data_IF_242773057249
#
_entry.id   IF_242773057249
#
_cell.length_a   1.000
_cell.length_b   1.000
_cell.length_c   1.000
_cell.angle_alpha   90.00
_cell.angle_beta   90.00
_cell.angle_gamma   90.00
#
_symmetry.space_group_name_H-M   'P 1'
#
loop_
_entity.id
_entity.type
_entity.pdbx_description
1 polymer ?
#
# COMPACT_ATOMS: atom_id res chain seq x y z
N UNK A 1 10.59 3.20 -8.83
CA UNK A 1 11.25 4.09 -8.52
C UNK A 1 12.18 3.15 -7.57
N UNK A 2 13.13 3.88 -7.23
CA UNK A 2 13.93 3.29 -6.61
C UNK A 2 13.75 3.40 -4.97
N UNK A 3 12.72 2.55 -4.53
CA UNK A 3 12.49 2.72 -3.23
C UNK A 3 13.88 2.72 -2.51
N UNK A 4 14.81 2.33 -2.55
CA UNK A 4 15.97 2.04 -1.35
C UNK A 4 16.22 3.26 -1.01
N UNK A 5 16.51 3.94 -2.52
CA UNK A 5 17.38 5.53 -2.69
C UNK A 5 16.34 6.71 -1.48
N UNK A 6 14.97 6.50 -2.26
CA UNK A 6 14.02 7.53 -1.74
C UNK A 6 14.43 7.04 0.00
N UNK A 7 13.84 6.00 0.38
CA UNK A 7 14.07 5.97 2.06
C UNK A 7 15.49 6.55 3.07
N UNK A 8 16.33 6.05 2.06
CA UNK A 8 17.94 6.82 2.54
C UNK A 8 17.36 8.23 2.28
N UNK A 9 16.81 8.93 1.35
CA UNK A 9 17.13 10.49 1.76
C UNK A 9 15.91 10.88 2.38
N UNK A 10 15.23 10.25 3.25
CA UNK A 10 14.52 10.43 4.38
C UNK A 10 14.93 10.14 5.82
N UNK A 11 16.30 9.48 5.64
CA UNK A 11 16.77 9.42 6.78
C UNK A 11 16.50 7.82 7.22
N UNK A 12 15.65 6.91 6.36
CA UNK A 12 14.97 5.71 7.44
C UNK A 12 16.25 4.30 6.52
N UNK A 13 16.60 3.81 7.84
CA UNK A 13 17.81 2.44 7.63
C UNK A 13 17.02 1.75 6.83
N UNK A 14 17.70 1.81 4.98
CA UNK A 14 17.00 0.44 4.22
C UNK A 14 18.40 -0.36 3.80
N UNK A 15 19.62 -0.31 4.78
CA UNK A 15 21.20 -0.82 4.89
C UNK A 15 20.81 -2.39 4.29
N UNK A 16 19.90 -3.20 4.80
CA UNK A 16 20.04 -5.16 5.19
C UNK A 16 18.93 -5.17 5.02
N UNK A 17 17.74 -4.51 4.46
CA UNK A 17 16.48 -5.07 4.09
C UNK A 17 16.57 -5.28 2.77
N UNK A 18 15.66 -6.75 2.31
CA UNK A 18 15.37 -6.72 1.47
C UNK A 18 14.74 -5.70 0.56
N UNK A 19 15.01 -6.29 -1.02
CA UNK A 19 14.52 -4.71 -1.66
C UNK A 19 13.42 -4.16 -1.47
N UNK A 20 13.08 -2.78 -1.02
CA UNK A 20 12.00 -2.14 -1.41
C UNK A 20 11.41 -1.44 -2.70
N UNK A 21 10.63 -2.32 -2.97
CA UNK A 21 9.95 -2.12 -4.16
C UNK A 21 8.38 -0.90 -4.14
N UNK A 22 8.68 -0.02 -4.62
CA UNK A 22 7.72 1.11 -4.89
C UNK A 22 6.84 0.75 -5.73
N UNK A 23 5.42 0.37 -5.77
CA UNK A 23 4.66 -0.21 -6.62
C UNK A 23 3.22 1.09 -6.69
N UNK A 24 3.27 2.28 -8.08
CA UNK A 24 2.22 2.95 -8.07
C UNK A 24 0.63 2.76 -8.41
N UNK A 25 -0.16 3.10 -7.71
CA UNK A 25 -1.30 3.13 -8.42
C UNK A 25 -1.89 4.40 -9.33
N UNK A 26 -2.54 4.06 -9.98
CA UNK A 26 -2.94 4.76 -11.53
C UNK A 26 -4.41 4.76 -11.65
N UNK A 27 -4.78 5.32 -12.07
CA UNK A 27 -6.33 5.19 -13.06
C UNK A 27 -6.60 3.81 -13.30
N UNK A 28 -6.05 3.41 -14.00
CA UNK A 28 -6.00 1.99 -14.73
C UNK A 28 -4.99 0.85 -14.01
N UNK A 29 -4.54 1.05 -12.50
CA UNK A 29 -4.32 -0.12 -12.19
C UNK A 29 -4.25 0.41 -10.62
N UNK A 30 -4.39 -0.81 -9.61
CA UNK A 30 -4.83 -0.82 -8.40
C UNK A 30 -3.32 -1.45 -7.55
N UNK A 31 -2.63 -1.55 -7.16
CA UNK A 31 -2.05 -2.58 -6.46
C UNK A 31 -2.21 -3.04 -5.46
N UNK A 32 -1.82 -4.53 -4.37
CA UNK A 32 -2.39 -4.87 -3.62
C UNK A 32 -1.33 -5.68 -3.18
N UNK A 33 -0.87 -5.83 -1.76
CA UNK A 33 0.53 -6.06 -1.71
C UNK A 33 -0.01 -7.64 -0.40
N UNK A 34 0.84 -8.77 -0.68
CA UNK A 34 0.28 -9.88 0.26
C UNK A 34 1.76 -10.96 0.48
N UNK A 35 2.26 -11.19 1.78
CA UNK A 35 2.85 -12.38 1.80
C UNK A 35 2.02 -13.87 2.22
N UNK A 36 1.70 -14.47 0.52
CA UNK A 36 1.04 -15.44 1.16
C UNK A 36 1.53 -16.78 1.76
N UNK A 37 2.66 -16.98 2.26
CA UNK A 37 3.77 -17.75 2.50
C UNK A 37 3.39 -17.87 3.83
N UNK A 38 4.23 -16.62 4.49
CA UNK A 38 4.29 -16.34 5.84
C UNK A 38 3.68 -15.12 6.49
N UNK A 39 4.73 -13.48 6.33
CA UNK A 39 4.70 -12.34 6.60
C UNK A 39 5.57 -11.27 6.25
N UNK A 40 6.01 -11.34 5.08
CA UNK A 40 6.94 -10.97 4.76
C UNK A 40 6.31 -9.14 4.60
N UNK A 41 7.46 -7.96 4.59
CA UNK A 41 7.00 -6.60 5.29
C UNK A 41 7.56 -6.05 5.44
N UNK A 42 7.55 -4.69 5.02
CA UNK A 42 9.12 -3.59 4.67
C UNK A 42 8.72 -3.10 6.06
N UNK A 43 9.10 -3.88 7.34
CA UNK A 43 8.70 -3.41 8.63
C UNK A 43 10.10 -1.81 9.01
N UNK A 44 10.89 -1.80 7.81
CA UNK A 44 11.76 -0.44 8.52
C UNK A 44 10.92 0.58 7.91
N UNK A 45 10.43 0.81 6.90
CA UNK A 45 9.05 1.86 6.54
C UNK A 45 7.57 1.46 6.59
N UNK A 46 7.21 0.55 6.97
CA UNK A 46 5.64 0.88 7.25
C UNK A 46 5.71 -0.04 8.97
N UNK A 47 6.27 -0.22 9.47
CA UNK A 47 6.70 -0.66 11.09
C UNK A 47 6.05 -2.36 11.16
N UNK A 48 5.36 -2.72 11.95
CA UNK A 48 4.67 -4.15 12.37
C UNK A 48 3.74 -4.13 11.33
N UNK A 49 3.62 -5.43 11.11
CA UNK A 49 2.28 -6.29 9.92
C UNK A 49 1.31 -5.77 11.27
N UNK A 50 0.40 -5.54 10.26
CA UNK A 50 -1.04 -5.64 11.48
C UNK A 50 -1.39 -7.18 11.06
N UNK A 51 -2.28 -7.60 12.95
CA UNK A 51 -3.00 -8.99 12.75
C UNK A 51 -3.36 -9.60 11.39
N UNK A 52 -4.52 -8.83 10.55
CA UNK A 52 -5.07 -8.93 9.29
C UNK A 52 -4.14 -9.20 7.83
N UNK A 53 -3.24 -8.74 8.21
CA UNK A 53 -2.15 -9.12 7.41
C UNK A 53 -1.41 -10.34 7.09
N UNK A 54 -1.57 -11.18 8.19
CA UNK A 54 -0.73 -12.35 9.33
C UNK A 54 -2.06 -13.47 8.87
N UNK A 55 -3.03 -13.23 8.60
CA UNK A 55 -4.07 -13.81 9.01
C UNK A 55 -4.51 -14.82 8.03
N UNK A 56 -4.80 -16.23 8.42
CA UNK A 56 -4.79 -17.13 6.66
C UNK A 56 -5.98 -16.69 5.56
N UNK A 57 -6.97 -16.01 6.10
CA UNK A 57 -7.97 -15.68 5.58
C UNK A 57 -7.67 -14.50 4.47
N UNK A 58 -7.08 -13.58 4.87
CA UNK A 58 -5.87 -12.43 4.39
C UNK A 58 -5.58 -12.97 2.70
N UNK A 59 -3.79 -13.70 3.49
CA UNK A 59 -2.97 -14.45 2.80
C UNK A 59 -3.45 -15.23 1.63
N UNK A 60 -4.85 -16.16 1.87
CA UNK A 60 -5.45 -17.23 1.06
C UNK A 60 -6.04 -16.43 -0.18
N UNK A 61 -6.78 -15.69 0.32
CA UNK A 61 -7.83 -14.64 -0.44
C UNK A 61 -7.35 -13.67 -1.26
N UNK A 62 -6.15 -13.02 -0.78
CA UNK A 62 -5.92 -11.68 -1.55
C UNK A 62 -5.16 -11.91 -2.73
N UNK A 63 -4.62 -13.42 -2.97
CA UNK A 63 -4.18 -13.66 -4.76
C UNK A 63 -5.62 -13.97 -5.40
N UNK A 64 -6.78 -14.98 -5.02
CA UNK A 64 -7.65 -15.05 -5.57
C UNK A 64 -8.73 -14.24 -5.72
N UNK A 65 -9.00 -13.63 -4.91
CA UNK A 65 -10.20 -12.54 -4.93
C UNK A 65 -10.39 -11.16 -4.08
N UNK A 66 -8.86 -10.36 -4.47
CA UNK A 66 -8.55 -9.36 -4.29
C UNK A 66 -9.75 -8.31 -4.17
N UNK A 67 -10.02 -8.07 -5.31
CA UNK A 67 -11.62 -7.33 -4.81
C UNK A 67 -12.51 -7.49 -3.98
N UNK A 68 -12.60 -8.74 -3.67
CA UNK A 68 -13.74 -9.04 -3.02
C UNK A 68 -12.99 -8.40 -1.40
N UNK A 69 -11.58 -8.94 -0.66
CA UNK A 69 -10.71 -8.63 0.40
C UNK A 69 -10.71 -6.63 0.40
N UNK A 70 -10.59 -6.39 -0.69
CA UNK A 70 -10.65 -4.57 -0.56
C UNK A 70 -12.05 -4.39 -0.11
N UNK A 71 -13.46 -4.67 -0.68
CA UNK A 71 -14.11 -4.57 -0.59
C UNK A 71 -14.99 -4.31 0.97
N UNK A 72 -14.36 -5.79 1.60
CA UNK A 72 -14.21 -5.94 3.16
C UNK A 72 -13.66 -4.34 4.00
N UNK A 73 -12.67 -4.40 3.63
CA UNK A 73 -12.12 -2.60 3.72
C UNK A 73 -12.41 -1.89 3.74
N UNK A 74 -13.90 -1.73 2.75
CA UNK A 74 -14.57 -0.56 3.03
C UNK A 74 -14.10 0.58 0.96
N UNK A 75 -13.71 -0.48 0.49
CA UNK A 75 -12.67 0.03 -1.13
C UNK A 75 -12.95 -0.78 -1.71
N UNK A 76 -13.41 -0.61 -3.30
CA UNK A 76 -13.69 -1.25 -4.36
C UNK A 76 -13.33 -0.37 -5.37
N UNK A 77 -12.02 -1.09 -6.36
CA UNK A 77 -11.29 -0.47 -7.27
C UNK A 77 -12.56 -0.11 -8.62
N UNK A 78 -12.35 0.78 -9.37
CA UNK A 78 -13.67 1.13 -10.52
C UNK A 78 -13.78 -0.45 -11.12
N UNK A 79 -14.85 -0.37 -12.18
CA UNK A 79 -15.11 -1.39 -13.19
C UNK A 79 -14.03 -0.99 -14.47
N UNK A 80 -13.01 -1.90 -14.67
CA UNK A 80 -11.96 -1.48 -15.43
C UNK A 80 -10.38 -1.38 -15.07
N UNK A 81 -10.60 -1.10 -13.65
CA UNK A 81 -9.05 -0.64 -13.19
C UNK A 81 -8.15 -1.87 -12.68
N UNK A 82 -7.67 -2.92 -13.48
CA UNK A 82 -6.53 -3.84 -13.20
C UNK A 82 -6.29 -3.77 -11.83
N UNK A 83 -6.18 -4.93 -11.14
CA UNK A 83 -6.00 -5.14 -9.70
C UNK A 83 -4.60 -6.59 -10.10
N UNK A 84 -3.13 -5.46 -9.52
CA UNK A 84 -2.23 -5.97 -9.38
C UNK A 84 -1.63 -6.62 -8.48
N UNK A 85 -1.37 -8.19 -7.89
CA UNK A 85 -1.34 -8.54 -6.42
C UNK A 85 -0.28 -9.29 -6.41
N UNK A 86 1.02 -8.31 -5.28
CA UNK A 86 2.08 -8.91 -5.46
C UNK A 86 2.59 -9.24 -3.94
N UNK A 87 2.81 -10.66 -4.54
CA UNK A 87 3.29 -11.54 -3.26
C UNK A 87 4.90 -11.01 -3.07
N UNK A 88 4.61 -10.81 -1.78
CA UNK A 88 5.94 -10.88 -0.93
C UNK A 88 6.74 -11.73 -0.55
N UNK A 89 7.89 -12.72 -1.99
CA UNK A 89 8.64 -13.30 -2.00
C UNK A 89 10.34 -13.35 -1.00
N UNK A 90 11.05 -14.19 -1.19
CA UNK A 90 12.08 -13.52 -0.39
C UNK A 90 13.03 -12.49 -0.20
N UNK A 91 13.15 -12.00 -1.00
CA UNK A 91 13.85 -11.05 -1.37
C UNK A 91 13.80 -9.61 -1.74
N UNK A 92 12.41 -9.10 -1.89
CA UNK A 92 11.29 -8.02 -2.24
C UNK A 92 10.36 -7.89 -1.27
N UNK A 93 10.20 -6.27 -0.53
CA UNK A 93 9.41 -5.90 -0.13
C UNK A 93 8.90 -5.08 -0.76
N UNK A 94 7.28 -5.00 -1.11
CA UNK A 94 6.96 -4.11 -1.50
C UNK A 94 5.96 -2.62 -0.59
N UNK A 95 5.99 -1.59 -1.22
CA UNK A 95 5.28 -0.74 -0.72
C UNK A 95 4.03 0.01 -1.86
N UNK A 96 2.94 0.31 -1.80
CA UNK A 96 2.17 0.91 -2.55
C UNK A 96 1.92 2.44 -2.49
N UNK A 97 2.22 2.98 -3.79
CA UNK A 97 2.59 4.66 -3.82
C UNK A 97 1.18 4.93 -4.51
N UNK A 98 -0.01 5.22 -2.70
CA UNK A 98 -1.36 5.79 -3.57
C UNK A 98 -1.47 6.77 -4.04
N UNK A 99 -2.29 7.01 -5.08
CA UNK A 99 -3.26 8.00 -5.80
C UNK A 99 -3.27 9.36 -4.51
N UNK A 100 -3.16 10.83 -5.15
CA UNK A 100 -3.27 11.65 -4.66
C UNK A 100 -4.65 11.94 -4.67
N UNK A 101 -5.50 11.92 -3.38
CA UNK A 101 -6.87 11.75 -3.42
C UNK A 101 -7.55 13.56 -4.14
N UNK A 102 -8.72 13.62 -4.66
CA UNK A 102 -9.35 14.56 -4.96
C UNK A 102 -9.48 15.99 -3.74
N UNK A 103 -9.71 17.15 -4.18
CA UNK A 103 -9.64 17.94 -2.94
C UNK A 103 -8.77 18.23 -2.19
N UNK A 104 -7.55 17.94 -2.52
CA UNK A 104 -6.04 18.40 -1.89
C UNK A 104 -5.00 18.86 -2.63
N UNK A 105 -5.71 19.75 -3.49
CA UNK A 105 -4.68 20.36 -4.19
C UNK A 105 -3.98 21.81 -3.65
N UNK A 106 -4.22 22.32 -2.46
CA UNK A 106 -3.83 23.16 -1.54
C UNK A 106 -3.40 23.04 -0.41
N UNK A 107 -3.75 21.44 -0.27
CA UNK A 107 -2.75 20.79 1.22
C UNK A 107 -1.15 20.55 0.95
N UNK A 108 -0.91 21.36 2.14
CA UNK A 108 0.84 21.17 2.22
C UNK A 108 0.99 19.67 2.27
N UNK A 109 2.54 19.34 2.22
CA UNK A 109 3.11 17.60 3.02
C UNK A 109 2.97 17.12 4.08
N UNK A 110 2.61 18.19 5.02
CA UNK A 110 2.19 17.13 6.20
C UNK A 110 1.14 16.94 6.34
N UNK A 111 0.11 17.68 5.58
CA UNK A 111 -1.35 17.61 5.59
C UNK A 111 -1.51 16.26 4.45
N UNK A 112 -0.93 16.21 3.22
CA UNK A 112 -1.00 15.30 2.32
C UNK A 112 -0.53 13.19 3.42
N UNK A 113 0.55 13.60 4.27
CA UNK A 113 0.79 12.97 4.87
C UNK A 113 0.15 12.04 5.64
N UNK A 114 -1.16 13.27 6.55
CA UNK A 114 -1.76 12.93 7.24
C UNK A 114 -3.10 12.13 6.74
N UNK A 115 -2.72 11.75 5.94
CA UNK A 115 -3.96 10.82 5.06
C UNK A 115 -3.64 9.62 4.33
N UNK A 116 -2.00 9.86 4.51
CA UNK A 116 -2.07 8.51 3.86
C UNK A 116 -2.09 7.86 5.30
N UNK A 117 -2.74 6.35 4.79
CA UNK A 117 -2.90 5.33 5.90
C UNK A 117 -1.93 4.30 5.62
N UNK A 118 -1.81 3.36 6.47
CA UNK A 118 -1.33 2.36 6.28
C UNK A 118 -1.82 1.08 5.60
N UNK A 119 -3.30 1.63 5.45
CA UNK A 119 -4.06 0.09 4.72
C UNK A 119 -3.99 0.71 3.26
N UNK A 120 -3.84 2.51 2.73
CA UNK A 120 -3.12 2.86 1.97
C UNK A 120 -2.00 2.54 0.78
N UNK A 121 -1.10 2.01 2.30
CA UNK A 121 0.51 2.04 1.70
C UNK A 121 0.55 0.18 1.59
N UNK A 122 -0.50 -0.68 1.71
CA UNK A 122 -0.77 -2.21 2.19
C UNK A 122 -1.54 -2.23 0.06
N UNK A 123 -2.67 -1.50 -0.32
CA UNK A 123 -3.36 -1.72 -1.21
C UNK A 123 -4.47 -1.78 -1.02
N UNK A 124 -4.87 -2.28 0.02
CA UNK A 124 -6.40 -2.86 0.93
C UNK A 124 -7.32 -1.22 0.87
N UNK A 125 -7.39 -0.50 0.95
CA UNK A 125 -8.11 0.92 0.84
C UNK A 125 -6.89 1.92 -0.23
N UNK A 126 -7.74 3.18 -0.11
CA UNK A 126 -7.18 4.31 -0.24
C UNK A 126 -7.14 5.56 0.46
N UNK A 127 -6.48 6.67 0.10
CA UNK A 127 -6.37 7.67 1.03
C UNK A 127 -7.92 8.53 1.21
N UNK A 128 -7.97 8.52 1.98
CA UNK A 128 -9.39 9.44 2.18
C UNK A 128 -9.50 10.72 1.51
N UNK A 129 -10.45 11.34 0.70
CA UNK A 129 -10.79 12.41 0.34
C UNK A 129 -11.28 13.29 1.38
N UNK A 130 -10.23 14.43 0.92
CA UNK A 130 -10.37 15.93 1.76
C UNK A 130 -12.03 16.32 1.72
N UNK A 131 -12.42 16.42 2.96
CA UNK A 131 -14.12 16.87 3.30
C UNK A 131 -13.12 18.55 3.65
N UNK A 132 -12.90 18.91 2.92
CA UNK A 132 -13.22 20.74 3.42
C UNK A 132 -14.28 21.08 2.69
N UNK A 133 -15.44 21.22 4.10
CA UNK A 133 -17.01 22.30 3.81
C UNK A 133 -16.05 23.33 4.10
N UNK A 134 -16.45 24.41 3.03
CA UNK A 134 -16.37 25.88 3.19
C UNK A 134 -17.30 26.32 3.83
#
# INVERSE_FOLDING_TARGET
>A
MDGKAAAIELGIDAGASPDLVVVENTPGVHNLIVCTLCSCYPRNVLGRPPDWYKSFEYRSRAVREPRAVMREFGFEPPEGTRVAVHDSTADVRYMVLPMRPPGTEGMGEEELTSLVTRDALIGTSIPPASTRTG
#
